data_IF_637967110112
#
_entry.id   IF_637967110112
#
_cell.length_a   1.000
_cell.length_b   1.000
_cell.length_c   1.000
_cell.angle_alpha   90.00
_cell.angle_beta   90.00
_cell.angle_gamma   90.00
#
_symmetry.space_group_name_H-M   'P 1'
#
loop_
_entity.id
_entity.type
_entity.pdbx_description
1 polymer ?
#
# COMPACT_ATOMS: atom_id res chain seq x y z
N UNK A 1 -20.40 -33.98 -45.93
CA UNK A 1 -20.60 -33.86 -44.25
C UNK A 1 -20.82 -32.86 -43.82
N UNK A 2 -21.94 -31.80 -43.35
CA UNK A 2 -21.83 -30.91 -42.58
C UNK A 2 -22.01 -30.94 -40.92
N UNK A 3 -21.19 -30.77 -40.54
CA UNK A 3 -21.06 -30.72 -38.67
C UNK A 3 -22.10 -29.24 -38.87
N UNK A 4 -22.93 -29.36 -38.41
CA UNK A 4 -23.55 -28.33 -37.91
C UNK A 4 -23.76 -27.90 -35.97
N UNK A 5 -22.72 -27.67 -35.76
CA UNK A 5 -22.28 -27.56 -33.91
C UNK A 5 -24.07 -26.55 -33.67
N UNK A 6 -25.03 -27.94 -33.35
CA UNK A 6 -25.84 -27.26 -32.40
C UNK A 6 -25.26 -26.23 -31.27
N UNK A 7 -25.96 -25.00 -31.36
CA UNK A 7 -25.82 -23.90 -30.26
C UNK A 7 -27.08 -24.09 -29.66
N UNK A 8 -27.30 -25.13 -28.92
CA UNK A 8 -27.81 -25.29 -28.00
C UNK A 8 -27.60 -24.08 -26.92
N UNK A 9 -29.63 -22.98 -26.55
CA UNK A 9 -29.68 -21.99 -25.71
C UNK A 9 -29.63 -22.66 -24.23
N UNK A 10 -28.05 -21.98 -24.02
CA UNK A 10 -27.88 -22.45 -22.54
C UNK A 10 -28.72 -22.23 -21.49
N UNK A 11 -29.45 -23.05 -21.23
CA UNK A 11 -30.44 -22.91 -20.05
C UNK A 11 -29.92 -22.73 -19.21
N UNK A 12 -28.35 -22.56 -18.43
CA UNK A 12 -28.19 -22.08 -17.53
C UNK A 12 -28.42 -20.55 -17.63
N UNK A 13 -27.70 -20.12 -18.67
CA UNK A 13 -27.60 -18.57 -18.87
C UNK A 13 -28.98 -17.95 -18.98
N UNK A 14 -30.23 -18.52 -19.69
CA UNK A 14 -31.26 -18.05 -19.43
C UNK A 14 -31.98 -17.61 -18.08
N UNK A 15 -31.96 -18.87 -16.91
CA UNK A 15 -32.13 -18.72 -15.82
C UNK A 15 -31.12 -18.20 -15.39
N UNK A 16 -30.24 -17.77 -15.31
CA UNK A 16 -29.33 -16.52 -14.63
C UNK A 16 -30.22 -15.15 -15.36
N UNK A 17 -30.22 -14.70 -16.43
CA UNK A 17 -31.01 -13.78 -17.00
C UNK A 17 -32.24 -13.52 -16.36
N UNK A 18 -33.07 -14.53 -16.44
CA UNK A 18 -34.18 -14.10 -15.71
C UNK A 18 -33.80 -13.68 -13.85
N UNK A 19 -32.86 -14.19 -13.35
CA UNK A 19 -32.71 -14.00 -12.38
C UNK A 19 -32.40 -12.45 -12.20
N UNK A 20 -31.35 -12.18 -13.02
CA UNK A 20 -30.98 -10.65 -12.97
C UNK A 20 -31.92 -10.11 -13.53
N UNK A 21 -32.54 -9.99 -14.41
CA UNK A 21 -34.32 -9.11 -14.75
C UNK A 21 -34.88 -8.71 -12.92
N UNK A 22 -34.88 -9.57 -12.56
CA UNK A 22 -35.45 -9.15 -10.84
C UNK A 22 -34.46 -8.84 -10.08
N UNK A 23 -33.84 -8.21 -10.32
CA UNK A 23 -32.46 -7.56 -8.78
C UNK A 23 -33.55 -6.24 -9.19
N UNK A 24 -34.45 -6.56 -7.49
CA UNK A 24 -35.18 -4.94 -7.47
C UNK A 24 -33.81 -3.60 -7.27
N UNK A 25 -34.52 -2.38 -7.88
CA UNK A 25 -33.38 -1.58 -7.47
C UNK A 25 -34.07 -0.39 -6.20
N UNK A 26 -32.78 -1.17 -5.14
CA UNK A 26 -32.75 -0.51 -3.91
C UNK A 26 -32.62 0.61 -4.22
N UNK A 27 -33.03 1.70 -2.96
CA UNK A 27 -32.62 2.61 -2.63
C UNK A 27 -31.35 2.78 -2.10
N UNK A 28 -30.31 2.17 -1.78
CA UNK A 28 -29.04 1.56 -1.39
C UNK A 28 -28.31 1.92 -2.69
N UNK A 29 -28.72 0.59 -3.87
CA UNK A 29 -27.70 0.94 -5.02
C UNK A 29 -28.28 1.90 -5.68
N UNK A 30 -29.50 2.64 -5.59
CA UNK A 30 -29.71 3.89 -6.18
C UNK A 30 -28.63 5.04 -5.86
N UNK A 31 -28.29 5.17 -4.34
CA UNK A 31 -27.82 6.23 -3.77
C UNK A 31 -25.95 5.65 -3.89
N UNK A 32 -25.78 4.45 -4.24
CA UNK A 32 -24.41 4.37 -4.80
C UNK A 32 -23.49 4.96 -6.16
N UNK A 33 -24.61 4.90 -6.92
CA UNK A 33 -24.99 4.97 -8.44
C UNK A 33 -24.68 6.56 -8.77
N UNK A 34 -25.74 6.84 -7.31
CA UNK A 34 -25.82 8.96 -8.03
C UNK A 34 -24.55 9.32 -7.08
N UNK A 35 -24.00 8.41 -5.79
CA UNK A 35 -22.39 8.84 -4.93
C UNK A 35 -21.52 8.70 -6.27
N UNK A 36 -21.26 7.58 -6.88
CA UNK A 36 -20.75 7.25 -7.94
C UNK A 36 -20.73 8.19 -9.82
N UNK A 37 -21.73 8.67 -9.78
CA UNK A 37 -21.84 9.92 -10.67
C UNK A 37 -21.36 11.12 -10.27
N UNK A 38 -21.31 11.55 -9.13
CA UNK A 38 -21.00 12.37 -8.59
C UNK A 38 -19.87 12.65 -7.75
N UNK A 39 -18.93 11.55 -8.35
CA UNK A 39 -17.56 11.32 -7.59
C UNK A 39 -17.44 11.26 -5.96
N UNK A 40 -18.41 10.91 -5.22
CA UNK A 40 -18.46 10.71 -4.18
C UNK A 40 -18.57 9.03 -3.28
N UNK A 41 -17.46 8.38 -3.99
CA UNK A 41 -17.32 7.14 -3.58
C UNK A 41 -16.38 7.43 -2.20
N UNK A 42 -16.68 6.54 -0.99
CA UNK A 42 -15.88 6.98 0.06
C UNK A 42 -15.07 5.95 -0.07
N UNK A 43 -13.36 6.64 0.38
CA UNK A 43 -12.34 6.29 -0.50
C UNK A 43 -11.17 6.06 1.18
N UNK A 44 -10.63 4.84 1.16
CA UNK A 44 -9.65 4.38 2.42
C UNK A 44 -8.56 4.67 1.50
N UNK A 45 -6.96 5.48 2.48
CA UNK A 45 -5.80 5.12 2.18
C UNK A 45 -5.31 3.63 2.52
N UNK A 46 -4.21 2.85 1.75
CA UNK A 46 -4.17 1.29 2.54
C UNK A 46 -2.88 1.07 2.16
N UNK A 47 -1.89 0.54 2.72
CA UNK A 47 -0.56 0.01 2.39
C UNK A 47 -0.82 -1.37 1.66
N UNK A 48 -0.11 -1.59 0.70
CA UNK A 48 0.06 -2.67 0.13
C UNK A 48 1.68 -3.11 -0.44
N UNK A 49 1.60 -4.57 -0.50
CA UNK A 49 2.81 -4.61 -0.83
C UNK A 49 2.95 -5.78 -1.87
N UNK A 50 3.75 -5.79 -3.04
CA UNK A 50 4.56 -6.87 -3.85
C UNK A 50 4.53 -8.41 -3.07
N UNK A 51 4.23 -9.44 -3.22
CA UNK A 51 4.99 -10.91 -2.98
C UNK A 51 6.24 -10.84 -3.98
N UNK A 52 6.07 -10.41 -5.32
CA UNK A 52 6.91 -11.14 -6.47
C UNK A 52 7.74 -9.98 -6.58
N UNK A 53 8.06 -8.92 -6.89
CA UNK A 53 8.42 -7.94 -7.09
C UNK A 53 9.10 -7.90 -5.62
N UNK A 54 8.51 -7.75 -4.60
CA UNK A 54 9.57 -7.63 -3.38
C UNK A 54 9.50 -6.56 -2.73
N UNK A 55 10.85 -5.89 -3.16
CA UNK A 55 11.48 -4.74 -3.11
C UNK A 55 10.46 -3.36 -3.23
N UNK A 56 9.53 -3.23 -3.07
CA UNK A 56 8.55 -1.83 -3.28
C UNK A 56 7.28 -2.46 -2.45
N UNK A 57 6.90 -1.59 -1.42
CA UNK A 57 5.22 -0.94 -0.67
C UNK A 57 5.33 0.39 -0.85
N UNK A 58 4.28 0.30 -1.45
CA UNK A 58 3.01 1.73 -2.07
C UNK A 58 1.40 2.12 -1.04
N UNK A 59 1.62 2.99 -1.07
CA UNK A 59 0.20 3.67 -0.62
C UNK A 59 -0.84 3.83 -1.34
N UNK A 60 -2.06 3.50 -1.35
CA UNK A 60 -2.76 4.02 -2.40
C UNK A 60 -4.57 4.12 -1.70
N UNK A 61 -4.89 5.53 -2.31
CA UNK A 61 -6.34 5.81 -1.60
C UNK A 61 -7.26 4.73 -2.86
N UNK A 62 -8.23 3.67 -1.81
CA UNK A 62 -8.91 3.07 -2.70
C UNK A 62 -10.61 3.07 -2.12
N UNK A 63 -11.52 2.43 -2.96
CA UNK A 63 -12.93 2.95 -2.83
C UNK A 63 -12.47 1.53 -1.45
N UNK A 64 -13.63 2.00 -0.37
CA UNK A 64 -13.96 1.17 0.97
C UNK A 64 -14.58 0.10 0.89
N UNK A 65 -15.15 -0.33 -0.90
CA UNK A 65 -16.43 -1.09 -1.06
C UNK A 65 -15.35 -2.16 -1.78
N UNK A 66 -14.15 -2.35 -2.28
CA UNK A 66 -13.21 -2.69 -2.79
C UNK A 66 -11.85 -2.63 -2.16
N UNK A 67 -11.22 -2.50 -1.40
CA UNK A 67 -9.47 -2.44 -1.26
C UNK A 67 -9.20 -3.12 -1.84
N UNK A 68 -8.85 -2.98 -3.22
CA UNK A 68 -7.55 -3.68 -4.28
C UNK A 68 -6.89 -2.94 -4.81
N UNK A 69 -5.44 -2.72 -4.72
CA UNK A 69 -4.74 -2.44 -6.09
C UNK A 69 -3.37 -3.82 -6.43
N UNK A 70 -3.60 -2.55 -7.79
CA UNK A 70 -2.63 -3.41 -8.56
C UNK A 70 -1.27 -3.10 -8.16
N UNK A 71 -0.56 -4.01 -8.21
CA UNK A 71 1.60 -4.02 -8.49
C UNK A 71 1.34 -3.19 -9.62
N UNK A 72 2.32 -1.94 -9.79
CA UNK A 72 2.88 -1.38 -11.04
C UNK A 72 3.86 -1.78 -11.72
N UNK A 73 4.57 -3.06 -11.85
CA UNK A 73 5.22 -4.06 -12.37
C UNK A 73 4.62 -5.27 -13.01
N UNK A 74 4.64 -6.19 -11.90
CA UNK A 74 3.72 -7.19 -11.80
C UNK A 74 2.34 -7.28 -12.55
N UNK A 75 1.44 -6.19 -12.62
CA UNK A 75 0.13 -6.24 -12.99
C UNK A 75 -0.63 -7.19 -11.97
N UNK A 76 -0.45 -8.02 -11.08
CA UNK A 76 -1.02 -8.15 -10.26
C UNK A 76 -1.88 -7.78 -8.90
N UNK A 77 -3.10 -8.12 -9.13
CA UNK A 77 -3.96 -7.27 -7.77
C UNK A 77 -3.86 -7.66 -6.37
N UNK A 78 -4.02 -6.95 -5.34
CA UNK A 78 -3.45 -7.12 -4.16
C UNK A 78 -4.82 -6.59 -3.21
N UNK A 79 -5.10 -7.75 -1.91
CA UNK A 79 -5.47 -6.62 -1.16
C UNK A 79 -4.79 -6.56 0.15
N UNK A 80 -5.30 -5.03 0.59
CA UNK A 80 -4.05 -4.17 1.89
C UNK A 80 -3.56 -5.12 2.82
N UNK A 81 -2.52 -4.30 3.00
CA UNK A 81 -1.82 -4.73 4.36
C UNK A 81 -3.03 -4.63 5.35
N UNK A 82 -3.07 -5.75 6.29
CA UNK A 82 -3.93 -5.66 7.82
C UNK A 82 -3.46 -4.31 8.50
N UNK A 83 -4.54 -4.26 8.93
CA UNK A 83 -4.04 -2.25 10.28
C UNK A 83 -3.22 -2.75 11.15
N UNK A 84 -3.02 -4.22 11.80
CA UNK A 84 -2.05 -4.36 12.88
C UNK A 84 -0.61 -4.61 12.16
N UNK A 85 -0.23 -4.71 11.60
CA UNK A 85 0.23 -5.09 9.91
C UNK A 85 1.46 -4.05 9.66
N UNK A 86 0.50 -2.74 9.41
CA UNK A 86 1.13 -1.99 8.32
C UNK A 86 2.84 -1.34 9.40
N UNK A 87 3.28 -1.07 8.43
CA UNK A 87 4.84 -0.44 8.91
C UNK A 87 4.69 0.84 8.31
N UNK A 88 5.82 1.32 8.84
CA UNK A 88 6.37 2.76 8.10
C UNK A 88 6.81 4.23 9.26
N UNK A 89 7.03 4.88 8.88
CA UNK A 89 6.85 6.07 9.82
C UNK A 89 5.48 6.55 10.54
N UNK A 90 5.68 6.46 12.00
CA UNK A 90 4.75 6.10 12.68
C UNK A 90 4.28 7.22 13.55
N UNK A 91 3.17 7.77 14.22
CA UNK A 91 2.90 8.80 15.12
C UNK A 91 2.35 7.86 16.30
N UNK A 92 2.92 8.28 17.33
CA UNK A 92 3.38 7.33 18.60
C UNK A 92 2.72 8.49 19.83
N UNK A 93 1.30 8.34 20.52
CA UNK A 93 1.51 9.51 21.56
C UNK A 93 1.17 8.69 22.94
N UNK A 94 2.11 9.14 23.70
CA UNK A 94 2.76 8.90 24.86
C UNK A 94 1.78 9.07 25.78
N UNK A 95 0.96 7.64 26.50
CA UNK A 95 0.01 8.22 27.68
C UNK A 95 0.53 8.30 28.70
N UNK A 96 1.52 8.21 29.49
CA UNK A 96 2.29 8.89 30.39
C UNK A 96 2.71 10.07 30.56
N UNK A 97 3.66 10.79 29.25
CA UNK A 97 4.21 11.92 28.97
C UNK A 97 2.99 13.02 28.48
N UNK A 98 2.29 12.60 27.70
CA UNK A 98 1.27 13.51 26.81
C UNK A 98 1.78 13.84 25.72
N UNK A 99 3.02 13.39 25.52
CA UNK A 99 4.17 13.93 24.31
C UNK A 99 3.54 12.64 23.26
N UNK A 100 3.12 13.43 21.83
CA UNK A 100 3.33 12.95 20.73
C UNK A 100 4.92 12.94 19.86
N UNK A 101 4.95 11.65 19.68
CA UNK A 101 6.81 11.66 18.49
C UNK A 101 6.15 10.72 17.45
N UNK A 102 7.28 11.25 16.42
CA UNK A 102 7.11 10.24 14.96
C UNK A 102 8.00 9.38 15.21
N UNK A 103 7.90 8.10 14.79
CA UNK A 103 9.44 7.21 14.51
C UNK A 103 9.10 5.97 13.51
N UNK A 104 10.19 5.79 13.28
CA UNK A 104 9.69 4.43 12.36
C UNK A 104 9.27 2.71 13.30
N UNK A 105 8.32 2.26 12.54
CA UNK A 105 8.07 1.09 13.75
C UNK A 105 6.35 0.54 12.94
N UNK A 106 6.42 -0.67 13.51
CA UNK A 106 4.98 -1.25 12.41
C UNK A 106 4.07 -1.23 13.93
N UNK A 107 2.18 -1.49 13.43
CA UNK A 107 1.65 -0.98 13.89
C UNK A 107 1.64 -1.70 15.46
N UNK A 108 1.84 -3.20 15.48
CA UNK A 108 1.61 -3.53 16.09
C UNK A 108 2.79 -3.92 17.49
N UNK A 109 3.98 -3.23 17.21
CA UNK A 109 5.11 -3.44 17.88
C UNK A 109 5.05 -1.77 18.71
N UNK A 110 5.56 -2.02 19.88
CA UNK A 110 5.81 -1.10 20.90
C UNK A 110 7.43 -0.31 20.51
N UNK A 111 6.90 1.12 20.63
CA UNK A 111 8.38 1.63 20.71
C UNK A 111 8.53 2.52 21.91
N UNK A 112 9.94 2.84 22.52
CA UNK A 112 10.23 3.61 23.78
C UNK A 112 9.70 5.07 23.67
N UNK A 113 9.21 5.70 24.50
CA UNK A 113 8.80 7.25 24.28
C UNK A 113 10.55 7.83 24.32
N UNK A 114 10.70 9.00 23.72
CA UNK A 114 11.86 9.70 23.64
C UNK A 114 11.75 10.69 25.01
N UNK A 115 10.94 10.51 25.42
CA UNK A 115 10.45 11.13 27.08
C UNK A 115 10.69 10.57 28.00
N UNK A 116 9.86 9.63 28.29
CA UNK A 116 9.47 8.81 29.70
C UNK A 116 10.38 7.44 29.78
N UNK A 117 10.54 7.02 28.11
CA UNK A 117 10.68 5.60 28.24
C UNK A 117 10.09 4.36 27.98
N UNK A 118 8.73 4.90 28.38
CA UNK A 118 7.29 4.09 28.26
C UNK A 118 7.26 3.68 27.07
N UNK A 119 6.92 2.18 26.91
CA UNK A 119 6.60 1.45 25.47
C UNK A 119 4.99 1.85 25.51
N UNK A 120 5.42 2.38 24.63
CA UNK A 120 4.05 2.92 23.47
C UNK A 120 3.94 2.35 21.89
N UNK A 121 2.81 1.64 21.90
CA UNK A 121 2.33 1.25 20.59
C UNK A 121 2.08 2.78 19.59
N UNK A 122 1.94 2.57 18.18
CA UNK A 122 1.36 3.37 17.59
C UNK A 122 0.46 4.02 17.33
N UNK A 123 -0.39 5.10 16.88
CA UNK A 123 -1.43 5.47 16.65
C UNK A 123 -1.90 5.52 15.12
N UNK A 124 -0.51 6.05 14.59
CA UNK A 124 -1.24 5.71 13.14
C UNK A 124 0.01 5.48 12.09
N UNK A 125 -0.18 4.54 11.22
CA UNK A 125 0.96 4.69 10.27
C UNK A 125 0.58 5.75 9.45
N UNK A 126 1.60 6.82 9.36
CA UNK A 126 1.75 7.99 8.52
C UNK A 126 2.46 7.72 7.15
N UNK A 127 1.16 7.73 5.79
CA UNK A 127 1.47 7.62 4.43
C UNK A 127 2.65 8.69 4.40
N UNK A 128 3.68 8.06 3.48
CA UNK A 128 4.43 9.32 3.02
C UNK A 128 3.92 10.34 2.32
N UNK A 129 4.22 11.62 2.46
CA UNK A 129 3.73 12.68 1.96
C UNK A 129 3.89 12.92 0.40
N UNK A 130 3.22 12.83 0.05
CA UNK A 130 3.78 13.75 -1.60
C UNK A 130 4.13 15.13 -1.17
N UNK A 131 5.47 15.67 -1.37
CA UNK A 131 6.16 16.42 -2.05
C UNK A 131 5.75 17.53 -0.48
N UNK A 132 6.48 17.22 0.33
CA UNK A 132 6.80 18.51 1.42
C UNK A 132 8.76 18.14 1.08
N UNK A 133 9.20 19.22 0.57
CA UNK A 133 10.94 19.19 0.57
C UNK A 133 11.17 19.02 2.16
N UNK A 134 11.84 17.85 1.41
CA UNK A 134 12.98 17.09 2.88
C UNK A 134 13.52 18.54 3.34
N UNK A 135 13.24 19.01 4.60
CA UNK A 135 14.06 19.10 5.56
C UNK A 135 15.40 18.33 5.73
N UNK A 136 16.64 18.40 4.89
CA UNK A 136 17.45 17.76 5.36
C UNK A 136 18.19 18.29 6.89
N UNK A 137 17.31 17.85 7.50
CA UNK A 137 17.80 17.46 9.19
C UNK A 137 18.06 16.35 9.03
N UNK A 138 19.22 15.86 9.08
CA UNK A 138 19.78 14.33 9.25
C UNK A 138 18.92 13.83 10.34
N UNK A 139 17.75 12.96 10.46
CA UNK A 139 17.22 12.34 11.82
C UNK A 139 18.00 11.94 12.64
N UNK A 140 18.64 12.20 13.80
CA UNK A 140 19.58 11.51 14.58
C UNK A 140 18.41 9.71 14.79
N UNK A 141 19.52 9.10 14.42
CA UNK A 141 18.62 7.91 14.51
C UNK A 141 18.20 7.47 15.67
N UNK A 142 16.30 7.09 15.90
CA UNK A 142 15.79 6.90 16.79
C UNK A 142 14.99 5.41 16.88
N UNK A 143 15.72 4.64 16.27
CA UNK A 143 15.36 3.48 16.12
C UNK A 143 16.07 2.18 17.13
N UNK A 144 15.11 1.86 18.16
CA UNK A 144 15.56 1.01 19.40
C UNK A 144 15.57 -0.92 18.98
N UNK A 145 15.45 -0.66 17.54
CA UNK A 145 15.43 -2.16 16.72
C UNK A 145 16.97 -3.02 16.70
N UNK A 146 16.86 -4.12 17.42
CA UNK A 146 17.79 -5.08 17.65
C UNK A 146 18.68 -5.44 16.49
N UNK A 147 18.18 -5.34 15.26
CA UNK A 147 18.65 -5.74 13.95
C UNK A 147 19.46 -4.42 13.13
N UNK A 148 19.21 -3.39 13.79
CA UNK A 148 19.00 -1.74 12.96
C UNK A 148 20.86 -1.75 12.64
N UNK A 149 21.64 -1.04 11.84
CA UNK A 149 22.84 -0.64 11.59
C UNK A 149 23.07 0.52 12.62
N UNK A 150 22.23 1.55 12.92
CA UNK A 150 22.62 2.54 13.42
C UNK A 150 21.82 2.63 14.58
N UNK A 151 21.43 1.80 15.05
CA UNK A 151 20.35 1.46 16.47
C UNK A 151 21.25 2.57 17.46
N UNK A 152 19.74 2.70 18.41
CA UNK A 152 19.84 3.39 20.09
C UNK A 152 19.79 2.42 20.87
N UNK A 153 20.93 2.75 21.62
CA UNK A 153 21.30 1.89 22.50
C UNK A 153 20.29 2.42 23.87
N UNK A 154 19.48 1.79 24.82
CA UNK A 154 19.59 0.23 24.44
C UNK A 154 18.24 -0.19 23.74
N UNK A 155 18.44 -1.38 22.91
CA UNK A 155 17.58 -1.84 22.37
C UNK A 155 16.92 -2.65 22.78
N UNK A 156 15.59 -3.20 21.75
CA UNK A 156 14.36 -3.78 22.72
C UNK A 156 14.20 -5.12 21.73
N UNK A 157 14.94 -6.09 22.41
CA UNK A 157 15.05 -7.27 22.27
C UNK A 157 13.65 -8.02 21.37
N UNK A 158 14.26 -8.48 20.16
CA UNK A 158 13.10 -9.53 19.54
C UNK A 158 12.50 -8.50 18.53
N UNK A 159 13.13 -7.25 18.21
CA UNK A 159 12.18 -5.88 17.38
C UNK A 159 13.10 -5.86 16.07
N UNK A 160 12.35 -6.09 15.24
CA UNK A 160 13.26 -6.04 13.99
C UNK A 160 12.82 -4.36 13.13
N UNK A 161 13.85 -3.84 12.43
CA UNK A 161 14.02 -2.51 11.70
C UNK A 161 13.31 -2.65 10.82
N UNK A 162 12.69 -1.49 10.48
CA UNK A 162 11.87 -1.51 9.68
C UNK A 162 12.15 -0.08 8.48
N UNK A 163 13.37 0.42 9.27
CA UNK A 163 14.27 1.23 7.90
C UNK A 163 14.56 0.09 6.64
N UNK A 164 13.95 1.20 5.51
CA UNK A 164 14.65 0.69 4.26
C UNK A 164 15.90 0.71 3.93
N UNK A 165 17.02 1.68 4.55
CA UNK A 165 18.16 1.48 4.46
C UNK A 165 18.96 0.30 5.58
N UNK A 166 18.27 0.20 6.47
CA UNK A 166 18.95 -0.77 7.24
C UNK A 166 18.83 -2.21 6.59
N UNK A 167 17.73 -2.57 6.11
CA UNK A 167 16.90 -3.92 5.38
C UNK A 167 18.40 -4.32 3.89
N UNK A 168 18.19 -3.07 3.42
CA UNK A 168 18.72 -2.77 2.56
C UNK A 168 20.34 -3.09 2.75
N UNK A 169 20.85 -2.61 3.42
CA UNK A 169 22.34 -2.95 3.86
C UNK A 169 22.72 -4.47 4.47
N UNK A 170 21.88 -4.86 4.95
CA UNK A 170 21.59 -6.52 5.78
C UNK A 170 21.31 -7.04 4.98
N UNK A 171 20.45 -7.18 2.99
CA UNK A 171 20.53 -8.01 2.05
C UNK A 171 19.25 -8.25 2.96
N UNK A 172 18.27 -7.82 3.31
CA UNK A 172 16.94 -8.24 4.24
C UNK A 172 16.04 -7.51 3.16
N UNK A 173 15.05 -8.32 2.45
CA UNK A 173 13.96 -7.74 2.32
C UNK A 173 13.56 -6.46 2.94
N UNK A 174 13.17 -5.38 1.60
CA UNK A 174 12.50 -4.20 1.80
C UNK A 174 11.33 -4.14 2.89
N UNK A 175 9.91 -4.80 2.08
CA UNK A 175 9.23 -4.92 2.92
C UNK A 175 9.09 -6.31 3.96
N UNK A 176 8.53 -5.93 4.62
CA UNK A 176 8.22 -7.04 6.33
C UNK A 176 7.06 -7.85 5.65
N UNK A 177 5.74 -6.91 5.41
CA UNK A 177 4.37 -8.37 5.20
C UNK A 177 3.98 -7.97 3.30
N UNK A 178 4.33 -9.14 2.86
CA UNK A 178 3.47 -9.03 1.86
C UNK A 178 2.07 -8.58 1.61
N UNK A 179 1.09 -8.04 0.48
CA UNK A 179 -0.26 -8.21 0.71
C UNK A 179 -0.66 -9.73 -0.02
N UNK A 180 -1.72 -10.23 0.18
CA UNK A 180 -2.22 -11.17 -0.17
C UNK A 180 -2.76 -10.84 -1.54
N UNK A 181 -2.40 -11.72 -2.44
CA UNK A 181 -2.67 -12.31 -4.01
C UNK A 181 -4.40 -11.68 -3.90
N UNK A 182 -5.11 -10.95 -4.68
CA UNK A 182 -6.40 -10.85 -4.37
C UNK A 182 -7.30 -11.61 -5.54
N UNK A 183 -7.83 -12.92 -4.73
CA UNK A 183 -8.39 -13.42 -5.71
C UNK A 183 -10.14 -12.70 -6.01
N UNK A 184 -9.63 -12.18 -7.48
CA UNK A 184 -11.01 -11.19 -7.92
C UNK A 184 -11.78 -12.57 -8.39
N UNK A 185 -12.50 -13.14 -7.78
CA UNK A 185 -13.50 -13.16 -8.99
C UNK A 185 -13.54 -12.59 -10.17
N UNK A 186 -13.72 -12.49 -11.35
CA UNK A 186 -13.41 -12.24 -12.68
C UNK A 186 -15.32 -12.10 -13.10
N UNK A 187 -15.83 -11.49 -12.09
CA UNK A 187 -16.92 -11.30 -12.52
C UNK A 187 -17.08 -9.34 -13.60
N UNK A 188 -17.60 -10.38 -14.61
CA UNK A 188 -17.21 -9.28 -16.64
C UNK A 188 -18.59 -8.62 -16.11
N UNK A 189 -19.53 -8.23 -14.85
CA UNK A 189 -20.60 -7.12 -14.71
C UNK A 189 -19.87 -5.44 -14.42
N UNK A 190 -19.50 -4.79 -15.48
CA UNK A 190 -19.10 -3.50 -15.47
C UNK A 190 -19.70 -2.73 -14.69
N UNK A 191 -19.85 -2.34 -12.91
CA UNK A 191 -20.30 -1.62 -12.39
C UNK A 191 -19.56 -0.35 -13.03
N UNK A 192 -19.74 0.15 -14.00
CA UNK A 192 -19.59 1.43 -14.90
C UNK A 192 -18.29 2.31 -14.47
N UNK A 193 -17.48 1.86 -14.06
CA UNK A 193 -15.96 2.36 -13.32
C UNK A 193 -14.60 1.22 -13.32
N UNK A 194 -13.68 0.37 -13.90
CA UNK A 194 -13.05 -0.29 -13.60
C UNK A 194 -12.03 0.38 -13.12
N UNK A 195 -11.56 -0.54 -11.66
CA UNK A 195 -10.93 -0.39 -11.25
C UNK A 195 -9.35 -0.09 -11.26
N UNK A 196 -9.21 -0.99 -12.92
CA UNK A 196 -8.16 -0.26 -13.72
C UNK A 196 -7.63 1.06 -14.15
N UNK A 197 -9.17 1.56 -14.09
CA UNK A 197 -9.29 3.07 -14.69
C UNK A 197 -9.22 4.39 -13.53
N UNK A 198 -9.39 3.77 -12.12
CA UNK A 198 -8.60 4.55 -11.51
C UNK A 198 -7.60 5.46 -12.19
N UNK A 199 -7.37 7.12 -11.95
CA UNK A 199 -6.16 7.78 -12.52
C UNK A 199 -5.36 7.46 -11.38
N UNK A 200 -3.99 6.47 -11.60
CA UNK A 200 -3.02 6.39 -11.07
C UNK A 200 -3.21 7.79 -10.77
N UNK A 201 -2.08 8.93 -9.63
CA UNK A 201 -1.95 9.81 -10.03
C UNK A 201 -0.51 9.76 -10.71
N UNK A 202 -0.98 10.64 -11.67
CA UNK A 202 -0.28 10.52 -12.90
C UNK A 202 1.16 11.20 -12.76
N UNK A 203 1.23 12.55 -11.33
CA UNK A 203 2.07 12.86 -10.58
C UNK A 203 3.37 12.21 -10.02
N UNK A 204 2.58 10.78 -9.49
CA UNK A 204 3.14 9.39 -9.26
C UNK A 204 4.30 8.85 -9.88
N UNK A 205 3.33 8.36 -11.32
CA UNK A 205 3.91 8.01 -12.92
C UNK A 205 5.16 8.34 -12.56
N UNK A 206 5.38 9.92 -13.01
CA UNK A 206 5.90 10.68 -13.18
C UNK A 206 7.36 10.69 -12.81
N UNK A 207 7.03 10.67 -11.49
CA UNK A 207 7.91 10.75 -10.50
C UNK A 207 8.75 9.65 -10.32
N UNK A 208 8.25 8.53 -10.43
CA UNK A 208 8.69 7.26 -10.76
C UNK A 208 9.71 7.00 -11.35
N UNK A 209 9.26 6.91 -12.78
CA UNK A 209 9.82 6.98 -13.81
C UNK A 209 10.90 7.79 -13.87
N UNK A 210 10.97 9.00 -13.41
CA UNK A 210 12.12 9.77 -13.52
C UNK A 210 13.30 9.10 -11.88
N UNK A 211 12.86 8.54 -11.09
CA UNK A 211 13.71 8.22 -9.94
C UNK A 211 13.95 7.28 -10.97
N UNK A 212 13.63 6.02 -12.08
CA UNK A 212 14.14 5.43 -12.48
C UNK A 212 15.39 5.71 -13.36
N UNK A 213 15.07 6.66 -14.04
CA UNK A 213 16.34 7.36 -15.18
C UNK A 213 17.42 7.43 -14.35
N UNK A 214 17.18 8.40 -13.49
CA UNK A 214 17.97 9.26 -12.27
C UNK A 214 19.63 8.11 -11.95
N UNK A 215 18.69 6.97 -11.27
CA UNK A 215 19.64 5.58 -11.15
C UNK A 215 20.12 4.70 -12.00
N UNK A 216 20.00 5.36 -12.98
CA UNK A 216 21.08 4.51 -14.53
C UNK A 216 22.31 5.43 -15.13
N UNK A 217 21.94 6.27 -14.58
CA UNK A 217 22.83 7.91 -14.84
C UNK A 217 24.05 8.41 -14.12
N UNK A 218 23.73 7.73 -12.75
CA UNK A 218 25.37 8.24 -12.21
C UNK A 218 26.41 7.36 -12.32
N UNK A 219 26.62 7.33 -13.33
CA UNK A 219 27.81 5.75 -14.07
C UNK A 219 28.46 6.83 -14.41
N UNK A 220 28.91 7.42 -15.02
CA UNK A 220 30.23 8.48 -15.31
C UNK A 220 30.66 9.71 -15.18
N UNK A 221 31.69 9.99 -15.28
CA UNK A 221 32.52 11.56 -15.07
C UNK A 221 32.89 11.84 -14.19
N UNK A 222 34.13 11.06 -13.27
CA UNK A 222 35.12 11.68 -12.79
C UNK A 222 36.33 11.43 -12.77
N UNK A 223 37.55 11.63 -13.78
CA UNK A 223 38.71 11.46 -13.76
C UNK A 223 39.72 11.60 -14.73
N UNK A 224 40.12 13.03 -15.23
CA UNK A 224 40.65 13.41 -16.29
C UNK A 224 41.12 14.61 -15.47
N UNK A 225 41.89 14.68 -14.20
CA UNK A 225 42.97 15.37 -13.87
C UNK A 225 44.26 15.27 -13.12
N UNK A 226 45.36 15.16 -13.78
CA UNK A 226 47.03 15.26 -14.01
C UNK A 226 47.45 14.23 -14.44
#
# INVERSE_FOLDING_TARGET
QTDENEIGEDADIQAIAEGLRSLPLTRENLKMLDDASRNQIPSVLRQFSCKECGSRSWWRRVPERKQVSRCRWCKTSYDPIPYDRMWGYALYNCPNCNKTFKAYGQMSLASPCFNCRALVTPTEIIPPKQREPRQYRTPEHSCFAEDCYNRREPYVVGTYCVHPMTRRVRGLHITLYHSKEHEGASSTVPTCVSQGDLPDDEDDIIQEDLERIGEEGEGSENGASV
#
